data_IF_478541842094
#
_entry.id   IF_478541842094
#
_cell.length_a   1.000
_cell.length_b   1.000
_cell.length_c   1.000
_cell.angle_alpha   90.00
_cell.angle_beta   90.00
_cell.angle_gamma   90.00
#
_symmetry.space_group_name_H-M   'P 1'
#
loop_
_entity.id
_entity.type
_entity.pdbx_description
1 polymer ?
#
# COMPACT_ATOMS: atom_id res chain seq x y z
N UNK A 1 -7.55 7.46 15.58
CA UNK A 1 -8.72 8.47 14.41
C UNK A 1 -9.45 9.54 15.24
N UNK A 2 -9.99 10.29 14.49
CA UNK A 2 -10.28 11.56 15.18
C UNK A 2 -12.02 11.80 13.84
N UNK A 3 -12.99 11.96 14.26
CA UNK A 3 -14.06 12.53 13.41
C UNK A 3 -14.62 14.18 13.49
N UNK A 4 -14.83 14.57 12.68
CA UNK A 4 -15.05 15.90 12.33
C UNK A 4 -16.43 15.80 11.62
N UNK A 5 -17.41 16.80 12.41
CA UNK A 5 -18.87 16.82 12.00
C UNK A 5 -19.72 18.00 11.26
N UNK A 6 -18.63 19.03 11.42
CA UNK A 6 -18.62 20.29 10.61
C UNK A 6 -18.01 20.32 9.61
N UNK A 7 -17.60 19.62 8.82
CA UNK A 7 -16.30 19.86 7.56
C UNK A 7 -15.52 19.96 8.18
N UNK A 8 -14.46 19.62 8.36
CA UNK A 8 -13.32 19.71 9.38
C UNK A 8 -12.75 21.32 10.09
N UNK A 9 -13.88 21.85 10.40
CA UNK A 9 -13.48 22.31 11.30
C UNK A 9 -13.34 22.08 13.17
N UNK A 10 -13.80 21.53 13.34
CA UNK A 10 -13.79 20.71 14.88
C UNK A 10 -13.81 19.18 14.82
N UNK A 11 -12.83 18.55 15.64
CA UNK A 11 -12.58 17.27 15.49
C UNK A 11 -12.86 16.86 17.02
N UNK A 12 -13.62 15.64 17.06
CA UNK A 12 -14.30 14.98 18.04
C UNK A 12 -12.84 14.27 18.90
N UNK A 13 -13.14 13.27 20.12
CA UNK A 13 -12.34 12.91 20.58
C UNK A 13 -11.54 12.04 19.90
N UNK A 14 -10.01 11.57 20.38
CA UNK A 14 -9.15 10.43 20.08
C UNK A 14 -10.12 9.35 20.10
N UNK A 15 -10.21 8.17 19.09
CA UNK A 15 -10.61 6.50 19.14
C UNK A 15 -9.63 5.76 18.92
N UNK A 16 -9.06 5.12 20.00
CA UNK A 16 -7.92 4.16 19.72
C UNK A 16 -8.61 2.95 18.51
N UNK A 17 -8.20 2.69 17.44
CA UNK A 17 -8.55 1.76 16.00
C UNK A 17 -8.00 0.33 15.83
N UNK A 18 -6.89 0.18 17.29
CA UNK A 18 -6.62 -0.82 17.80
C UNK A 18 -6.58 -1.70 19.11
N UNK A 19 -7.87 -1.47 19.61
CA UNK A 19 -8.04 -1.16 21.84
C UNK A 19 -7.18 -3.00 21.82
N UNK A 20 -6.36 -2.81 22.84
CA UNK A 20 -5.94 -4.13 23.61
C UNK A 20 -4.89 -5.21 21.99
N UNK A 21 -4.28 -4.10 21.38
CA UNK A 21 -3.83 -5.10 20.46
C UNK A 21 -1.85 -4.54 20.81
N UNK A 22 -0.42 -5.53 20.71
CA UNK A 22 -0.13 -5.14 21.28
C UNK A 22 0.85 -4.34 20.37
N UNK A 23 0.52 -4.07 19.26
CA UNK A 23 1.16 -3.23 17.87
C UNK A 23 1.79 -1.86 18.60
N UNK A 24 2.75 -1.18 19.12
CA UNK A 24 3.57 -0.43 19.80
C UNK A 24 3.45 0.83 18.97
N UNK A 25 3.31 0.59 16.86
CA UNK A 25 3.43 1.47 15.96
C UNK A 25 2.98 0.80 15.14
N UNK A 26 2.63 1.85 14.09
CA UNK A 26 1.91 1.59 12.46
C UNK A 26 2.71 2.93 11.69
N UNK A 27 3.25 3.08 10.59
CA UNK A 27 3.62 3.63 9.68
C UNK A 27 2.86 4.23 8.56
N UNK A 28 1.99 3.22 7.90
CA UNK A 28 0.43 3.94 7.09
C UNK A 28 -0.13 3.40 7.73
N UNK A 29 -1.50 4.28 8.07
CA UNK A 29 -3.20 3.88 8.20
C UNK A 29 -4.02 4.42 6.94
N UNK A 30 -3.58 3.79 5.56
CA UNK A 30 -5.24 4.25 4.84
C UNK A 30 -6.40 3.95 4.65
N UNK A 31 -7.16 3.87 4.49
CA UNK A 31 -8.46 4.06 4.80
C UNK A 31 -9.19 3.67 3.30
N UNK A 32 -10.45 3.19 3.89
CA UNK A 32 -11.73 3.33 2.55
C UNK A 32 -13.24 3.79 3.43
N UNK A 33 -13.76 4.20 2.83
CA UNK A 33 -15.52 4.78 3.07
C UNK A 33 -16.34 4.13 1.99
N UNK A 34 -17.02 2.29 2.63
CA UNK A 34 -18.32 2.41 1.80
C UNK A 34 -19.29 3.09 1.56
N UNK A 35 -20.19 2.86 0.72
CA UNK A 35 -21.02 3.06 0.29
C UNK A 35 -22.18 3.33 1.61
N UNK A 36 -22.30 2.01 2.38
CA UNK A 36 -22.65 1.87 3.83
C UNK A 36 -22.55 2.90 4.63
N UNK A 37 -21.48 3.40 4.50
CA UNK A 37 -20.97 4.48 5.83
C UNK A 37 -19.95 3.77 6.73
N UNK A 38 -19.52 2.09 6.54
CA UNK A 38 -18.86 1.85 6.84
C UNK A 38 -17.13 2.37 6.91
N UNK A 39 -16.57 2.08 7.65
CA UNK A 39 -14.70 2.63 7.45
C UNK A 39 -13.84 1.04 7.96
N UNK A 40 -13.17 1.15 6.74
CA UNK A 40 -12.18 -0.35 6.72
C UNK A 40 -11.09 0.48 6.56
N UNK A 41 -9.74 0.16 7.32
CA UNK A 41 -9.09 0.30 7.59
C UNK A 41 -7.76 -0.37 7.41
N UNK A 42 -6.29 -0.27 6.75
CA UNK A 42 -5.31 -0.84 7.05
C UNK A 42 -4.22 -0.27 7.54
N UNK A 43 -3.37 -1.13 8.62
CA UNK A 43 -2.35 -0.57 8.86
C UNK A 43 -1.59 -1.54 9.11
N UNK A 44 0.00 -1.23 9.48
CA UNK A 44 1.03 -1.98 9.77
C UNK A 44 1.37 -1.98 11.05
N UNK A 45 1.48 -2.90 11.83
CA UNK A 45 1.30 -3.35 13.24
C UNK A 45 2.89 -4.33 13.74
N UNK A 46 3.43 -3.52 14.71
CA UNK A 46 4.54 -4.20 14.94
C UNK A 46 4.97 -3.81 16.51
N UNK A 47 5.84 -4.91 17.21
CA UNK A 47 5.93 -4.58 18.87
C UNK A 47 7.20 -3.84 19.11
N UNK A 48 7.52 -3.03 19.74
CA UNK A 48 9.06 -2.64 20.18
C UNK A 48 9.10 -3.34 21.27
N UNK A 49 9.87 -4.54 20.83
CA UNK A 49 10.89 -5.50 22.12
C UNK A 49 11.92 -4.76 22.68
N UNK A 50 12.88 -3.91 22.73
CA UNK A 50 13.44 -3.32 22.59
C UNK A 50 14.10 -2.21 22.55
N UNK A 51 13.67 -0.68 23.53
CA UNK A 51 13.61 0.73 23.29
C UNK A 51 15.23 1.08 23.40
N UNK A 52 16.02 0.17 23.69
CA UNK A 52 17.59 0.79 23.54
C UNK A 52 18.07 0.40 22.03
N UNK A 53 17.72 -0.89 21.71
CA UNK A 53 18.45 -1.48 20.13
C UNK A 53 16.83 -1.57 19.63
N UNK A 54 15.74 -0.61 19.43
CA UNK A 54 14.78 -0.49 18.99
C UNK A 54 14.44 -2.02 17.97
N UNK A 55 14.59 -2.92 18.62
CA UNK A 55 14.53 -4.43 17.82
C UNK A 55 13.06 -4.22 17.72
N UNK A 56 12.75 -4.34 16.87
CA UNK A 56 10.84 -4.44 16.31
C UNK A 56 10.59 -5.98 16.48
N UNK A 57 9.37 -6.90 16.58
CA UNK A 57 8.63 -7.68 16.23
C UNK A 57 8.35 -7.97 15.10
N UNK A 58 8.33 -8.57 14.64
CA UNK A 58 7.38 -9.18 13.09
C UNK A 58 6.67 -8.01 13.39
N UNK A 59 6.40 -7.32 12.00
CA UNK A 59 5.76 -6.50 11.62
C UNK A 59 4.48 -7.27 10.50
N UNK A 60 3.23 -7.15 10.67
CA UNK A 60 1.99 -7.40 9.73
C UNK A 60 1.27 -6.63 9.13
N UNK A 61 0.51 -6.56 8.21
CA UNK A 61 -0.58 -5.82 8.12
C UNK A 61 -1.93 -6.15 8.71
N UNK A 62 -2.34 -5.33 9.41
CA UNK A 62 -3.69 -5.51 9.82
C UNK A 62 -4.61 -4.67 9.27
N UNK A 63 -6.12 -5.28 9.53
CA UNK A 63 -7.80 -4.83 8.68
C UNK A 63 -8.16 -4.60 10.29
N UNK A 64 -9.14 -3.26 9.93
CA UNK A 64 -9.82 -3.20 11.44
C UNK A 64 -11.07 -2.48 10.52
N UNK A 65 -12.53 -2.50 11.37
CA UNK A 65 -13.65 -1.78 10.20
C UNK A 65 -14.34 -1.21 11.53
N UNK A 66 -15.13 -0.43 11.16
CA UNK A 66 -15.85 0.39 11.72
C UNK A 66 -17.65 0.38 10.77
N UNK A 67 -18.50 0.22 11.77
CA UNK A 67 -19.50 0.45 11.15
C UNK A 67 -20.33 1.85 11.88
N UNK A 68 -19.98 2.44 12.46
CA UNK A 68 -20.66 3.70 13.40
C UNK A 68 -20.15 4.94 13.07
N UNK A 69 -19.11 5.30 11.64
CA UNK A 69 -18.25 6.05 11.03
C UNK A 69 -17.00 6.20 12.30
N UNK A 70 -16.30 5.35 12.53
CA UNK A 70 -15.50 5.81 12.91
C UNK A 70 -15.42 5.31 14.97
N UNK A 71 -16.70 5.47 15.46
CA UNK A 71 -16.96 5.43 16.73
C UNK A 71 -16.42 4.20 17.87
N UNK A 72 -16.79 2.99 17.17
CA UNK A 72 -15.95 1.98 17.71
C UNK A 72 -15.45 1.11 16.38
N UNK A 73 -14.32 0.17 16.97
CA UNK A 73 -13.56 -1.16 15.73
C UNK A 73 -13.95 -2.16 15.94
N UNK A 74 -13.43 -2.75 14.98
CA UNK A 74 -13.71 -4.48 14.97
C UNK A 74 -12.18 -4.91 15.84
N UNK A 75 -12.17 -5.85 16.69
CA UNK A 75 -11.08 -6.50 16.56
C UNK A 75 -10.05 -6.96 15.09
N UNK A 76 -8.61 -6.29 15.47
CA UNK A 76 -7.88 -5.91 14.29
C UNK A 76 -7.66 -7.10 13.35
N UNK A 77 -7.30 -7.93 12.11
CA UNK A 77 -7.28 -9.49 11.66
C UNK A 77 -6.25 -8.80 11.05
N UNK A 78 -5.38 -10.10 10.77
CA UNK A 78 -4.19 -9.73 10.18
C UNK A 78 -4.48 -10.42 8.61
N UNK A 79 -3.87 -9.84 8.07
CA UNK A 79 -4.05 -10.09 6.16
C UNK A 79 -2.69 -10.26 5.84
N UNK A 80 -2.29 -11.82 5.59
CA UNK A 80 -1.66 -12.27 5.04
C UNK A 80 -0.25 -12.99 6.01
N UNK A 81 1.06 -12.98 5.41
CA UNK A 81 2.07 -13.87 6.46
C UNK A 81 2.64 -12.45 7.11
N UNK A 82 3.69 -12.88 8.05
CA UNK A 82 4.32 -11.87 8.30
C UNK A 82 5.08 -10.67 7.05
N UNK A 83 5.36 -9.73 7.85
CA UNK A 83 5.94 -8.71 6.78
C UNK A 83 7.31 -8.15 6.99
N UNK A 84 7.88 -8.73 7.35
CA UNK A 84 9.63 -8.81 8.25
C UNK A 84 9.52 -8.62 9.14
N UNK A 85 10.83 -8.72 9.63
CA UNK A 85 11.86 -8.36 11.06
C UNK A 85 11.89 -6.77 10.56
N UNK A 86 11.47 -5.79 10.84
CA UNK A 86 11.95 -4.72 11.11
C UNK A 86 13.39 -4.52 11.67
N UNK A 87 14.09 -3.83 11.13
CA UNK A 87 15.31 -3.15 11.91
C UNK A 87 14.99 -1.49 12.01
N UNK A 88 16.15 -0.72 12.34
CA UNK A 88 15.73 0.97 12.45
C UNK A 88 16.29 1.68 11.32
N UNK A 89 16.59 0.60 10.30
CA UNK A 89 17.21 0.70 9.20
C UNK A 89 16.06 0.59 8.20
N UNK A 90 15.60 0.12 8.24
CA UNK A 90 14.10 -0.54 7.10
C UNK A 90 12.83 -0.73 7.62
N UNK A 91 12.70 0.99 8.07
CA UNK A 91 11.24 1.52 8.11
C UNK A 91 9.89 1.82 7.56
N UNK A 92 10.05 1.13 6.03
CA UNK A 92 9.27 1.16 5.06
C UNK A 92 8.65 -0.06 4.99
N UNK A 93 7.36 -0.62 5.38
CA UNK A 93 6.33 -1.39 5.02
C UNK A 93 5.14 -0.31 4.65
N UNK A 94 5.01 0.21 3.14
CA UNK A 94 3.76 0.88 3.03
C UNK A 94 2.90 0.06 2.15
N UNK A 95 1.76 -0.01 2.64
CA UNK A 95 0.47 -0.92 2.21
C UNK A 95 -0.42 0.06 1.83
N UNK A 96 -1.54 -0.43 1.50
CA UNK A 96 -2.72 0.34 0.45
C UNK A 96 -4.14 -0.48 0.57
N UNK A 97 -5.59 0.28 1.14
CA UNK A 97 -6.48 -0.38 1.07
C UNK A 97 -7.62 0.40 -0.03
N UNK A 98 -8.42 -0.54 -1.26
CA UNK A 98 -9.40 0.57 -2.07
C UNK A 98 -9.95 -1.04 -1.89
N UNK A 99 -11.39 0.24 -2.58
CA UNK A 99 -12.23 -0.56 -2.94
C UNK A 99 -12.67 -0.52 -4.51
N UNK A 100 -13.06 -1.60 -5.43
CA UNK A 100 -13.57 -1.77 -6.22
C UNK A 100 -15.82 -1.44 -6.13
N UNK A 101 -15.80 -1.01 -7.14
CA UNK A 101 -17.50 -0.67 -7.56
C UNK A 101 -18.34 -1.96 -7.13
N UNK A 102 -17.66 -3.16 -7.03
CA UNK A 102 -18.53 -4.20 -6.44
C UNK A 102 -18.52 -4.24 -5.01
N UNK A 103 -18.06 -3.05 -4.49
CA UNK A 103 -17.79 -3.78 -2.82
C UNK A 103 -15.89 -4.41 -2.60
N UNK A 104 -15.38 -5.19 -3.43
CA UNK A 104 -14.29 -6.05 -3.17
C UNK A 104 -13.14 -4.83 -2.63
N UNK A 105 -12.83 -5.76 -1.60
CA UNK A 105 -11.57 -4.65 -0.57
C UNK A 105 -10.19 -5.19 -1.64
N UNK A 106 -9.47 -4.91 -1.57
CA UNK A 106 -7.89 -4.98 -1.90
C UNK A 106 -7.00 -4.12 -1.14
N UNK A 107 -5.82 -4.96 -0.95
CA UNK A 107 -5.00 -4.86 0.10
C UNK A 107 -3.59 -4.68 -0.56
N UNK A 108 -2.65 -4.02 -0.09
CA UNK A 108 -1.38 -4.34 -0.73
C UNK A 108 -0.24 -3.89 0.45
N UNK A 109 0.55 -4.25 0.30
CA UNK A 109 1.91 -4.66 1.79
C UNK A 109 2.52 -4.64 0.55
N UNK A 110 4.36 -4.58 1.49
CA UNK A 110 5.37 -5.03 0.76
C UNK A 110 6.21 -6.11 2.35
N UNK A 111 6.89 -7.03 1.55
CA UNK A 111 7.51 -7.80 2.55
C UNK A 111 8.93 -7.86 2.49
N UNK A 112 9.69 -7.34 4.12
CA UNK A 112 11.16 -7.23 3.63
C UNK A 112 11.66 -8.86 4.31
N UNK A 113 12.44 -9.03 3.29
CA UNK A 113 13.26 -10.58 3.09
C UNK A 113 14.52 -10.30 2.75
N UNK A 114 15.31 -11.98 3.26
CA UNK A 114 16.68 -11.59 2.53
C UNK A 114 16.90 -13.09 1.90
N UNK A 115 17.38 -13.26 0.76
CA UNK A 115 17.76 -14.25 -0.05
C UNK A 115 19.12 -15.04 0.86
N UNK A 116 19.26 -16.53 0.48
CA UNK A 116 20.17 -17.24 0.90
C UNK A 116 21.32 -16.93 1.14
N UNK A 117 22.00 -15.78 -0.06
CA UNK A 117 23.24 -15.59 -0.30
C UNK A 117 23.61 -13.96 0.88
N UNK A 118 22.11 -13.25 1.63
CA UNK A 118 22.52 -12.21 2.28
C UNK A 118 21.76 -11.25 1.43
N UNK A 119 21.45 -11.62 0.15
CA UNK A 119 20.78 -9.76 -0.45
C UNK A 119 19.52 -9.88 0.14
N UNK A 120 18.77 -8.35 -0.22
CA UNK A 120 17.32 -8.11 0.68
C UNK A 120 17.09 -8.81 -0.78
N UNK A 121 15.70 -9.03 -0.02
CA UNK A 121 14.40 -9.76 -1.42
C UNK A 121 13.23 -8.68 -0.74
N UNK A 122 12.85 -7.96 -1.07
CA UNK A 122 11.29 -7.58 -0.79
C UNK A 122 10.70 -7.78 -1.87
N UNK A 123 9.26 -8.48 -1.37
CA UNK A 123 8.30 -8.81 -2.63
C UNK A 123 6.99 -7.86 -1.95
N UNK A 124 6.56 -7.57 -3.00
CA UNK A 124 5.12 -6.79 -2.90
C UNK A 124 3.58 -7.82 -2.57
N UNK A 125 2.59 -7.41 -2.54
CA UNK A 125 1.40 -8.57 -2.28
C UNK A 125 0.31 -7.87 -2.26
N UNK A 126 -0.62 -8.62 -2.79
CA UNK A 126 -2.05 -8.25 -2.80
C UNK A 126 -2.79 -9.41 -1.79
N UNK A 127 -4.15 -8.79 -1.46
CA UNK A 127 -4.75 -9.60 -1.00
C UNK A 127 -6.33 -9.31 -1.39
N UNK A 128 -7.37 -9.97 -1.33
CA UNK A 128 -8.61 -9.11 -1.73
C UNK A 128 -9.38 -9.79 -0.53
N UNK A 129 -10.95 -9.24 -0.21
CA UNK A 129 -11.60 -9.92 0.31
C UNK A 129 -12.69 -9.30 -0.10
N UNK A 130 -14.12 -10.37 -0.74
CA UNK A 130 -15.71 -10.24 -0.98
C UNK A 130 -16.63 -10.13 -0.34
N UNK A 131 -16.56 -10.08 1.54
CA UNK A 131 -17.41 -10.03 2.19
C UNK A 131 -17.48 -9.00 3.63
N UNK A 132 -16.84 -7.90 2.80
CA UNK A 132 -16.33 -6.81 3.84
C UNK A 132 -14.83 -6.77 4.74
N UNK A 133 -14.13 -7.54 4.71
CA UNK A 133 -12.75 -7.77 5.36
C UNK A 133 -13.12 -9.03 6.02
N UNK A 134 -13.93 -9.66 6.32
CA UNK A 134 -14.37 -10.85 7.44
C UNK A 134 -13.32 -12.35 7.07
N UNK A 135 -13.34 -12.22 5.52
CA UNK A 135 -12.19 -13.17 5.30
C UNK A 135 -11.01 -12.75 3.83
N UNK A 136 -10.03 -12.88 4.35
CA UNK A 136 -8.73 -12.36 2.90
C UNK A 136 -8.32 -13.71 1.97
N UNK A 137 -7.99 -13.61 0.94
CA UNK A 137 -7.87 -14.13 0.11
C UNK A 137 -6.24 -14.72 0.62
N UNK A 138 -5.75 -15.80 0.67
CA UNK A 138 -4.01 -15.89 0.45
C UNK A 138 -3.79 -14.60 -0.55
N UNK A 139 -2.63 -14.30 -0.48
CA UNK A 139 -2.42 -13.24 -0.72
C UNK A 139 -1.11 -13.86 -2.44
N UNK A 140 -1.35 -13.30 -3.11
CA UNK A 140 -0.25 -12.63 -4.59
C UNK A 140 0.56 -12.70 -4.42
N UNK A 141 1.72 -12.70 -5.08
CA UNK A 141 2.87 -11.90 -5.16
C UNK A 141 2.51 -11.23 -6.11
N UNK A 142 2.54 -9.52 -6.29
CA UNK A 142 2.14 -8.25 -7.26
C UNK A 142 3.79 -8.04 -7.81
N UNK A 143 4.44 -8.35 -6.75
CA UNK A 143 5.58 -7.61 -8.03
C UNK A 143 6.45 -9.36 -8.32
N UNK A 144 7.04 -9.10 -9.87
CA UNK A 144 8.07 -10.01 -9.90
C UNK A 144 9.20 -10.29 -9.63
N UNK A 145 9.69 -11.59 -9.48
CA UNK A 145 11.19 -11.46 -8.83
C UNK A 145 12.51 -11.02 -9.51
N UNK A 146 12.11 -10.10 -10.76
CA UNK A 146 13.17 -9.68 -11.43
C UNK A 146 12.61 -7.94 -11.29
N UNK A 147 11.96 -7.28 -10.20
CA UNK A 147 11.93 -6.13 -10.35
C UNK A 147 11.38 -6.52 -8.38
N UNK A 148 12.69 -6.69 -7.81
CA UNK A 148 12.83 -6.56 -6.22
C UNK A 148 12.46 -5.24 -5.80
N UNK A 149 12.72 -5.50 -4.80
CA UNK A 149 12.59 -3.90 -3.69
C UNK A 149 11.35 -3.42 -3.89
N UNK A 150 10.05 -3.72 -4.04
CA UNK A 150 9.30 -2.96 -3.99
C UNK A 150 9.36 -1.83 -2.84
N UNK A 151 9.05 -0.65 -2.99
CA UNK A 151 8.72 0.36 -2.11
C UNK A 151 7.53 0.92 -2.28
N UNK A 152 7.07 1.68 -1.51
CA UNK A 152 5.21 2.13 -1.19
C UNK A 152 4.39 1.32 -2.42
N UNK A 153 3.48 0.31 -1.33
CA UNK A 153 2.19 -0.48 -2.28
C UNK A 153 1.43 0.19 -2.28
N UNK A 154 0.85 1.21 -3.99
CA UNK A 154 -0.44 1.69 -3.82
C UNK A 154 -1.31 0.86 -4.73
N UNK A 155 -2.61 0.55 -4.36
CA UNK A 155 -4.05 0.27 -4.65
C UNK A 155 -5.20 1.03 -4.76
N UNK A 156 -5.44 1.04 -6.00
CA UNK A 156 -7.09 1.10 -6.50
C UNK A 156 -7.63 0.09 -6.94
N UNK A 157 -8.89 0.39 -6.44
CA UNK A 157 -10.29 -0.68 -7.55
C UNK A 157 -10.57 -0.31 -8.51
N UNK A 158 -11.01 -0.41 -9.83
CA UNK A 158 -11.90 -0.13 -11.04
C UNK A 158 -13.33 -0.67 -10.92
N UNK A 159 -13.36 -1.68 -11.95
CA UNK A 159 -14.60 -2.26 -12.25
C UNK A 159 -14.82 -3.51 -10.94
N UNK A 160 -16.03 -3.84 -11.05
CA UNK A 160 -16.25 -4.91 -10.43
C UNK A 160 -15.26 -6.34 -10.35
N UNK A 161 -14.61 -6.78 -9.08
CA UNK A 161 -13.76 -7.84 -9.53
C UNK A 161 -11.77 -7.55 -10.22
N UNK A 162 -12.18 -5.94 -10.31
CA UNK A 162 -11.03 -5.20 -10.96
C UNK A 162 -10.06 -4.59 -10.40
N UNK A 163 -8.27 -4.78 -10.30
CA UNK A 163 -7.79 -3.59 -9.00
C UNK A 163 -6.21 -3.36 -9.93
N UNK A 164 -5.79 -2.17 -9.86
CA UNK A 164 -4.56 -1.89 -10.53
C UNK A 164 -3.81 -1.93 -8.89
N UNK A 165 -2.81 -1.97 -9.08
CA UNK A 165 -1.42 -2.44 -7.96
C UNK A 165 -0.20 -1.58 -8.51
N UNK A 166 0.07 -0.39 -8.08
CA UNK A 166 1.31 -0.07 -8.63
C UNK A 166 2.61 0.19 -7.25
N UNK A 167 3.76 0.30 -7.66
CA UNK A 167 5.10 0.45 -6.71
C UNK A 167 5.89 1.09 -7.30
N UNK A 168 6.49 1.81 -6.44
CA UNK A 168 8.00 2.09 -6.65
C UNK A 168 8.98 0.83 -6.31
N UNK A 169 9.94 0.85 -7.04
CA UNK A 169 11.01 -0.04 -7.12
C UNK A 169 12.72 0.76 -6.99
N UNK A 170 13.14 0.54 -6.51
CA UNK A 170 14.97 0.90 -6.77
C UNK A 170 15.48 -0.14 -7.45
N UNK A 171 15.21 -1.11 -8.05
CA UNK A 171 16.22 -1.96 -8.76
C UNK A 171 17.00 -1.73 -9.98
N UNK A 172 16.33 -0.71 -10.55
CA UNK A 172 17.16 -0.28 -11.30
C UNK A 172 18.36 0.68 -11.43
N UNK A 173 19.42 0.38 -11.85
CA UNK A 173 20.77 1.12 -11.65
C UNK A 173 20.53 3.05 -11.71
N UNK A 174 20.13 3.59 -12.74
CA UNK A 174 19.73 4.36 -12.39
C UNK A 174 19.01 4.98 -12.08
N UNK A 175 18.10 4.70 -10.93
CA UNK A 175 17.23 5.61 -9.69
C UNK A 175 15.75 4.34 -9.58
N UNK A 176 15.15 5.17 -9.43
CA UNK A 176 13.77 4.70 -8.93
C UNK A 176 12.77 4.37 -10.22
N UNK A 177 12.21 3.21 -10.35
CA UNK A 177 11.09 3.42 -11.28
C UNK A 177 9.69 3.00 -10.92
N UNK A 178 8.49 3.53 -11.60
CA UNK A 178 7.41 3.15 -10.97
C UNK A 178 6.87 1.57 -11.88
N UNK A 179 6.12 0.52 -11.77
CA UNK A 179 5.42 0.15 -11.84
C UNK A 179 4.29 -0.02 -11.52
N UNK A 180 3.15 -0.49 -12.64
CA UNK A 180 1.85 -0.87 -12.46
C UNK A 180 1.84 -2.08 -12.90
N UNK A 181 0.52 -2.93 -12.26
CA UNK A 181 -0.11 -3.73 -13.15
C UNK A 181 -1.77 -4.19 -12.83
N UNK A 182 -2.18 -5.01 -13.41
CA UNK A 182 -3.81 -4.67 -13.09
C UNK A 182 -4.12 -6.50 -12.64
N UNK A 183 -5.04 -6.11 -12.03
CA UNK A 183 -5.26 -8.02 -11.55
C UNK A 183 -7.24 -8.38 -11.61
N UNK A 184 -7.53 -9.34 -11.61
CA UNK A 184 -9.01 -9.86 -11.64
C UNK A 184 -9.21 -11.19 -10.67
N UNK A 185 -9.82 -10.65 -9.38
CA UNK A 185 -10.03 -11.47 -8.61
C UNK A 185 -10.84 -12.82 -9.34
N UNK A 186 -10.67 -13.51 -10.63
CA UNK A 186 -11.60 -14.64 -10.72
C UNK A 186 -10.58 -14.72 -11.99
N UNK A 187 -9.34 -14.38 -12.70
CA UNK A 187 -8.45 -14.55 -13.53
C UNK A 187 -6.90 -14.29 -13.45
N UNK A 188 -6.64 -13.64 -12.29
CA UNK A 188 -5.23 -13.44 -11.63
C UNK A 188 -5.05 -12.36 -12.45
N UNK A 189 -3.82 -12.16 -12.61
CA UNK A 189 -2.90 -11.29 -13.21
C UNK A 189 -3.63 -11.27 -14.74
N UNK A 190 -3.94 -9.43 -15.09
CA UNK A 190 -4.07 -9.01 -16.26
C UNK A 190 -3.31 -8.74 -17.13
N UNK A 191 -2.13 -7.83 -16.63
CA UNK A 191 -1.15 -7.68 -17.36
C UNK A 191 -0.07 -7.74 -16.92
N UNK A 192 1.42 -7.86 -17.60
CA UNK A 192 2.53 -7.90 -17.17
C UNK A 192 2.86 -6.64 -16.45
N UNK A 193 3.90 -6.30 -15.60
CA UNK A 193 4.33 -5.16 -15.33
C UNK A 193 4.61 -4.29 -16.25
N UNK A 194 3.90 -2.87 -16.59
CA UNK A 194 4.24 -1.83 -16.79
C UNK A 194 4.85 -1.07 -16.41
N UNK A 195 6.24 -0.71 -16.81
CA UNK A 195 6.86 0.57 -16.30
C UNK A 195 6.32 1.73 -16.62
N UNK A 196 5.85 2.78 -15.96
CA UNK A 196 4.97 3.70 -15.88
C UNK A 196 6.16 5.13 -16.33
N UNK A 197 7.12 5.01 -15.33
CA UNK A 197 8.24 6.29 -15.53
C UNK A 197 9.38 5.19 -15.13
N UNK A 198 10.73 5.54 -15.77
CA UNK A 198 11.90 5.77 -15.03
C UNK A 198 12.79 6.59 -15.11
N UNK A 199 13.85 6.14 -13.73
CA UNK A 199 15.06 7.26 -13.61
C UNK A 199 14.83 8.99 -13.48
N UNK A 200 13.54 8.75 -11.93
CA UNK A 200 12.79 10.10 -11.39
C UNK A 200 14.06 10.97 -11.14
N UNK A 201 15.28 11.51 -12.19
CA UNK A 201 15.94 12.23 -11.71
C UNK A 201 17.33 12.21 -11.08
N UNK A 202 17.63 12.46 -10.36
CA UNK A 202 19.64 12.20 -9.47
C UNK A 202 18.91 11.07 -8.69
N UNK A 203 19.73 9.49 -9.27
CA UNK A 203 19.33 8.50 -8.10
C UNK A 203 19.71 8.55 -6.75
N UNK A 204 20.52 9.79 -6.76
CA UNK A 204 20.47 10.21 -4.97
C UNK A 204 19.49 10.67 -4.49
N UNK A 205 18.74 11.11 -4.84
CA UNK A 205 17.31 12.12 -4.33
C UNK A 205 16.24 10.98 -4.46
N UNK A 206 15.88 11.02 -3.57
CA UNK A 206 14.63 10.01 -2.98
C UNK A 206 13.81 10.74 -3.36
N UNK A 207 12.78 10.18 -4.38
CA UNK A 207 10.94 10.82 -5.35
C UNK A 207 10.43 11.37 -4.17
N UNK A 208 10.15 11.07 -2.80
CA UNK A 208 9.24 11.43 -1.95
C UNK A 208 8.12 9.84 -1.07
N UNK A 209 7.77 10.23 -0.38
CA UNK A 209 7.32 8.93 0.07
C UNK A 209 5.98 8.40 -0.03
N UNK A 210 5.49 9.51 -1.25
CA UNK A 210 4.12 8.91 -1.77
C UNK A 210 3.99 9.00 -3.19
N UNK A 211 3.53 8.63 -3.71
CA UNK A 211 2.49 8.45 -5.10
C UNK A 211 1.40 8.48 -5.30
N UNK A 212 0.56 8.47 -5.90
CA UNK A 212 -0.97 8.29 -6.15
C UNK A 212 -1.32 7.83 -7.83
N UNK A 213 -2.60 6.57 -6.92
CA UNK A 213 -3.09 5.84 -8.74
C UNK A 213 -4.83 6.11 -8.40
N UNK A 214 -5.28 6.58 -9.42
CA UNK A 214 -6.85 6.47 -9.42
C UNK A 214 -7.30 5.94 -11.10
N UNK A 215 -8.10 4.45 -10.54
CA UNK A 215 -8.94 4.54 -12.05
C UNK A 215 -9.73 5.19 -12.67
N UNK A 216 -9.70 5.66 -13.71
CA UNK A 216 -10.90 6.33 -14.08
C UNK A 216 -11.47 5.60 -15.24
N UNK A 217 -11.51 4.27 -15.31
CA UNK A 217 -12.10 3.00 -15.73
C UNK A 217 -11.60 1.89 -16.04
N UNK A 218 -12.54 0.58 -16.16
CA UNK A 218 -12.40 -0.71 -16.21
C UNK A 218 -10.61 -0.87 -16.70
N UNK A 219 -10.47 -0.15 -17.37
CA UNK A 219 -8.82 -0.47 -18.54
C UNK A 219 -7.83 0.86 -18.43
N UNK A 220 -8.58 1.80 -17.82
CA UNK A 220 -7.84 3.16 -17.53
C UNK A 220 -7.53 3.80 -16.15
N UNK A 221 -6.14 3.94 -15.79
CA UNK A 221 -5.97 4.67 -14.43
C UNK A 221 -5.11 5.50 -14.55
N UNK A 222 -4.74 6.87 -13.75
CA UNK A 222 -4.35 7.97 -13.71
C UNK A 222 -3.09 7.37 -12.53
N UNK A 223 -2.19 7.58 -12.90
CA UNK A 223 -0.56 7.67 -11.95
C UNK A 223 0.12 9.14 -11.52
N UNK A 224 0.41 9.29 -10.67
CA UNK A 224 0.84 10.65 -10.08
C UNK A 224 1.72 10.30 -9.22
N UNK A 225 3.33 11.30 -9.31
CA UNK A 225 4.47 10.83 -8.61
C UNK A 225 5.35 12.37 -8.84
N UNK A 226 6.17 12.18 -7.36
CA UNK A 226 7.07 13.28 -7.69
C UNK A 226 8.30 12.79 -8.05
N UNK A 227 8.91 13.67 -9.31
CA UNK A 227 10.29 13.57 -9.41
C UNK A 227 11.31 14.64 -9.06
N UNK A 228 12.46 14.39 -8.88
CA UNK A 228 13.35 15.35 -9.01
C UNK A 228 14.04 15.52 -10.35
N UNK A 229 14.15 16.89 -10.97
CA UNK A 229 14.64 17.35 -12.23
C UNK A 229 16.27 17.31 -12.03
N UNK A 230 17.12 16.90 -13.05
CA UNK A 230 18.15 16.80 -13.17
C UNK A 230 18.77 18.37 -13.52
N UNK A 231 18.07 18.96 -14.36
CA UNK A 231 18.69 20.29 -15.03
C UNK A 231 18.31 21.70 -14.16
N UNK A 232 17.57 21.29 -13.00
CA UNK A 232 16.81 22.29 -12.17
C UNK A 232 17.83 22.43 -10.80
N UNK A 233 18.91 21.21 -10.54
CA UNK A 233 19.42 21.25 -9.28
C UNK A 233 18.54 21.31 -7.70
N UNK A 234 17.88 20.35 -7.62
CA UNK A 234 17.25 20.02 -6.48
C UNK A 234 15.38 20.33 -6.56
N UNK A 235 15.03 20.98 -7.42
CA UNK A 235 13.10 20.76 -7.60
C UNK A 235 12.95 19.70 -7.92
N UNK A 236 11.63 19.60 -6.98
CA UNK A 236 10.67 18.06 -7.34
C UNK A 236 9.57 18.71 -8.25
N UNK A 237 9.24 17.97 -9.14
CA UNK A 237 8.36 18.52 -10.08
C UNK A 237 7.27 17.44 -9.64
N UNK A 238 6.00 17.37 -9.76
CA UNK A 238 4.69 16.69 -9.69
C UNK A 238 4.12 15.89 -11.43
N UNK A 239 4.09 14.76 -11.61
CA UNK A 239 3.73 14.50 -12.76
C UNK A 239 2.23 13.42 -12.73
N UNK A 240 2.04 13.59 -13.86
CA UNK A 240 0.44 12.51 -13.64
C UNK A 240 -0.08 12.19 -15.01
N UNK A 241 -0.06 10.91 -15.20
CA UNK A 241 -0.59 10.39 -16.44
C UNK A 241 -1.40 9.40 -16.15
N UNK A 242 -2.41 9.23 -17.60
CA UNK A 242 -3.49 8.37 -17.83
C UNK A 242 -2.43 6.84 -18.74
N UNK A 243 -2.45 5.93 -17.70
CA UNK A 243 -2.49 4.58 -18.55
C UNK A 243 -3.09 3.76 -18.86
N UNK A 244 -3.39 3.21 -20.02
CA UNK A 244 -4.67 2.43 -20.17
C UNK A 244 -3.84 0.91 -20.43
N UNK A 245 -4.79 0.11 -19.71
CA UNK A 245 -3.81 -0.88 -19.32
C UNK A 245 -4.71 -2.10 -20.59
N UNK A 246 -3.77 -2.93 -21.22
CA UNK A 246 -4.16 -3.89 -22.18
C UNK A 246 -4.53 -5.52 -21.77
N UNK A 247 -5.51 -5.88 -21.15
CA UNK A 247 -5.67 -7.15 -20.55
C UNK A 247 -5.58 -8.33 -21.55
N UNK A 248 -5.17 -9.14 -21.20
CA UNK A 248 -4.29 -10.42 -22.18
C UNK A 248 -4.88 -12.11 -21.49
#
# INVERSE_FOLDING_TARGET
MQKSNDGGRTFGAMVHVSPGFPASGGDSAPLVVEPSGRVDLLYQGYQVTNTTTYTLNPAYSFFTSSIDGGSTWSTPLKVGPQAGTMSLAEWWIDGDIAMDAAGTLYATWDTQGTNSDGTANDIGWLSWSTDHGQHWSSPVQATPDTLNFPHIMEVTGADSGIAYVAWLSDSNPQGYALYLRAFSVTRGWLSDPIQVASAFGDPSVWPGDTFGISSLSPNTVVVSWGSATPSTGKKSEIFAVPVTVQFH
#
